data_IF_582593261291
#
_entry.id   IF_582593261291
#
_cell.length_a   1.000
_cell.length_b   1.000
_cell.length_c   1.000
_cell.angle_alpha   90.00
_cell.angle_beta   90.00
_cell.angle_gamma   90.00
#
_symmetry.space_group_name_H-M   'P 1'
#
loop_
_entity.id
_entity.type
_entity.pdbx_description
1 polymer ?
#
# COMPACT_ATOMS: atom_id res chain seq x y z
N UNK A 1 10.91 11.26 8.27
CA UNK A 1 9.47 10.24 7.47
C UNK A 1 10.80 9.07 6.78
N UNK A 2 10.94 8.34 7.44
CA UNK A 2 11.78 7.24 7.15
C UNK A 2 10.76 6.07 6.37
N UNK A 3 11.00 6.25 4.65
CA UNK A 3 10.52 5.73 3.76
C UNK A 3 11.58 4.06 3.28
N UNK A 4 12.01 3.65 4.84
CA UNK A 4 12.36 2.25 4.80
C UNK A 4 10.99 1.05 4.95
N UNK A 5 10.99 0.89 3.81
CA UNK A 5 9.94 -0.16 3.59
C UNK A 5 10.86 -1.48 2.86
N UNK A 6 10.48 -3.23 3.78
CA UNK A 6 10.97 -4.55 3.32
C UNK A 6 10.40 -4.54 2.06
N UNK A 7 10.80 -5.41 1.20
CA UNK A 7 10.93 -5.44 -0.29
C UNK A 7 9.18 -6.00 -0.25
N UNK A 8 8.44 -6.84 0.69
CA UNK A 8 7.58 -7.41 1.12
C UNK A 8 6.31 -6.47 0.99
N UNK A 9 7.11 -5.37 2.28
CA UNK A 9 5.99 -4.26 2.50
C UNK A 9 6.11 -3.15 0.69
N UNK A 10 6.40 -3.14 0.27
CA UNK A 10 7.12 -2.79 -1.09
C UNK A 10 6.00 -3.29 -2.51
N UNK A 11 5.71 -4.50 -2.38
CA UNK A 11 5.11 -5.90 -3.03
C UNK A 11 4.13 -5.06 -2.43
N UNK A 12 3.22 -4.92 -1.36
CA UNK A 12 2.05 -4.80 -0.81
C UNK A 12 1.51 -3.36 -1.64
N UNK A 13 2.63 -2.40 -1.01
CA UNK A 13 2.17 -0.45 -1.43
C UNK A 13 2.29 -0.76 -3.31
N UNK A 14 2.73 -1.63 -3.95
CA UNK A 14 2.54 -1.95 -5.28
C UNK A 14 1.26 -2.21 -5.69
N UNK A 15 1.34 -3.58 -4.78
CA UNK A 15 -0.61 -3.67 -5.07
C UNK A 15 -1.80 -3.03 -4.64
N UNK A 16 -1.31 -2.89 -3.66
CA UNK A 16 -2.63 -1.70 -3.16
C UNK A 16 -2.53 -0.54 -4.45
N UNK A 17 -1.39 0.14 -4.88
CA UNK A 17 -1.21 1.06 -5.61
C UNK A 17 -2.08 0.73 -7.06
N UNK A 18 -1.98 -0.37 -7.70
CA UNK A 18 -2.62 -1.22 -8.45
C UNK A 18 -3.76 -0.91 -8.54
N UNK A 19 -4.72 -1.54 -7.83
CA UNK A 19 -6.03 -1.61 -7.04
C UNK A 19 -6.57 -0.33 -7.17
N UNK A 20 -6.08 0.52 -6.41
CA UNK A 20 -6.83 2.10 -6.43
C UNK A 20 -6.09 2.84 -8.24
N UNK A 21 -5.60 2.15 -8.73
CA UNK A 21 -5.02 2.64 -10.12
C UNK A 21 -6.11 1.74 -11.08
N UNK A 22 -6.82 1.17 -10.79
CA UNK A 22 -7.66 0.17 -11.52
C UNK A 22 -9.60 0.50 -10.94
N UNK A 23 -9.26 1.59 -10.00
CA UNK A 23 -10.72 2.17 -9.54
C UNK A 23 -11.25 0.86 -8.52
N UNK A 24 -10.62 0.52 -7.69
CA UNK A 24 -10.50 -0.19 -6.51
C UNK A 24 -10.22 0.12 -5.08
N UNK A 25 -11.04 -0.02 -3.90
CA UNK A 25 -10.28 0.69 -2.59
C UNK A 25 -10.17 -0.60 -1.70
N UNK A 26 -9.57 -1.48 -2.06
CA UNK A 26 -9.06 -2.66 -1.03
C UNK A 26 -9.39 -2.42 0.30
N UNK A 27 -9.62 -3.10 1.27
CA UNK A 27 -9.76 -2.88 2.23
C UNK A 27 -8.59 -4.18 3.03
N UNK A 28 -8.16 -3.94 4.54
CA UNK A 28 -7.35 -4.96 5.09
C UNK A 28 -8.28 -6.25 4.88
N UNK A 29 -9.01 -6.20 4.85
CA UNK A 29 -9.89 -7.57 5.43
C UNK A 29 -9.59 -8.16 3.46
N UNK A 30 -10.25 -7.46 2.33
CA UNK A 30 -9.78 -7.83 1.13
C UNK A 30 -8.37 -8.48 0.89
N UNK A 31 -7.62 -8.05 1.29
CA UNK A 31 -6.04 -8.40 1.34
C UNK A 31 -5.74 -9.43 1.92
N UNK A 32 -5.97 -9.71 3.05
CA UNK A 32 -6.16 -10.89 3.74
C UNK A 32 -6.76 -11.87 3.16
N UNK A 33 -7.91 -11.74 2.85
CA UNK A 33 -8.81 -12.70 2.22
C UNK A 33 -7.71 -13.00 1.21
N UNK A 34 -7.23 -12.51 0.21
CA UNK A 34 -6.62 -12.86 -0.87
C UNK A 34 -4.99 -13.64 -0.96
N UNK A 35 -4.49 -12.64 0.23
CA UNK A 35 -2.85 -12.74 0.69
C UNK A 35 -2.76 -13.63 1.96
N UNK A 36 -3.61 -14.06 2.87
CA UNK A 36 -3.49 -14.53 3.85
C UNK A 36 -3.27 -13.06 5.05
N UNK A 37 -4.29 -14.22 6.11
CA UNK A 37 -3.95 -12.72 7.35
C UNK A 37 -2.54 -12.75 7.81
N UNK A 38 -1.57 -14.02 7.16
CA UNK A 38 -0.48 -13.22 7.70
C UNK A 38 0.41 -11.94 7.10
N UNK A 39 -0.57 -11.16 6.04
CA UNK A 39 -0.23 -9.75 5.61
C UNK A 39 -0.79 -8.70 6.39
N UNK A 40 -1.20 -9.39 7.71
CA UNK A 40 -1.90 -7.51 8.26
C UNK A 40 -0.76 -6.97 9.04
N UNK A 41 0.07 -7.62 9.62
CA UNK A 41 0.75 -6.82 10.26
C UNK A 41 2.27 -6.12 8.96
N UNK A 42 2.37 -6.44 7.79
CA UNK A 42 2.79 -5.75 6.84
C UNK A 42 2.01 -4.13 6.62
N UNK A 43 0.86 -4.49 6.65
CA UNK A 43 -0.29 -3.73 6.35
C UNK A 43 -0.27 -2.41 7.14
N UNK A 44 -0.31 -2.99 8.93
CA UNK A 44 -0.32 -2.34 9.91
C UNK A 44 1.00 -1.00 10.56
N UNK A 45 1.81 -1.91 9.95
CA UNK A 45 3.54 -1.54 9.91
C UNK A 45 3.39 -0.16 8.63
N UNK A 46 2.64 -0.26 7.42
CA UNK A 46 2.80 0.87 6.55
C UNK A 46 1.61 1.46 6.75
N UNK A 47 0.55 1.56 7.48
CA UNK A 47 -0.06 2.50 8.05
C UNK A 47 0.83 3.27 9.08
N UNK A 48 1.40 2.57 10.30
CA UNK A 48 1.94 3.13 10.66
C UNK A 48 3.48 3.76 10.60
N UNK A 49 3.65 3.73 9.42
CA UNK A 49 4.99 4.28 8.74
C UNK A 49 4.10 5.37 7.54
N UNK A 50 3.21 5.84 7.90
CA UNK A 50 2.19 6.94 6.80
C UNK A 50 2.34 6.59 5.73
N UNK A 51 2.36 5.10 4.99
CA UNK A 51 2.35 4.93 3.81
C UNK A 51 0.96 4.61 2.65
N UNK A 52 0.34 3.95 3.74
CA UNK A 52 -1.04 3.49 3.50
C UNK A 52 -1.94 4.18 4.56
N UNK A 53 -2.83 4.87 4.23
CA UNK A 53 -4.05 5.98 5.01
C UNK A 53 -5.32 5.03 4.42
N UNK A 54 -6.20 4.57 5.72
CA UNK A 54 -7.44 4.74 5.56
C UNK A 54 -8.53 5.75 4.97
N UNK A 55 -8.99 5.58 4.28
CA UNK A 55 -10.69 6.84 3.89
C UNK A 55 -11.29 6.45 4.50
N UNK A 56 -12.22 7.10 4.12
CA UNK A 56 -13.98 7.34 4.84
C UNK A 56 -14.60 6.07 4.86
N UNK A 57 -14.51 5.24 3.49
CA UNK A 57 -15.02 4.02 3.55
C UNK A 57 -14.51 2.80 4.29
N UNK A 58 -13.46 3.78 4.79
CA UNK A 58 -12.66 2.43 5.70
C UNK A 58 -11.63 1.28 4.88
N UNK A 59 -11.29 2.17 3.49
CA UNK A 59 -10.98 1.29 1.94
C UNK A 59 -9.52 1.73 2.39
N UNK A 60 -8.29 1.25 2.30
CA UNK A 60 -6.82 1.34 1.99
C UNK A 60 -6.51 2.02 0.80
N UNK A 61 -5.60 2.84 1.15
CA UNK A 61 -5.06 4.01 -0.15
C UNK A 61 -3.81 4.31 0.28
N UNK A 62 -2.99 4.95 -0.82
CA UNK A 62 -1.90 5.33 -0.52
C UNK A 62 -1.79 7.00 -0.19
N UNK A 63 -0.87 7.42 0.56
CA UNK A 63 -0.65 8.45 1.16
C UNK A 63 -0.16 9.13 -0.27
N UNK A 64 -0.46 10.33 0.17
CA UNK A 64 -0.02 11.26 -1.49
C UNK A 64 1.35 10.87 -1.75
N UNK A 65 2.66 10.93 -1.10
CA UNK A 65 3.76 10.95 -0.80
C UNK A 65 4.44 9.14 -0.96
N UNK A 66 3.47 8.39 -0.65
CA UNK A 66 3.94 7.22 -0.50
C UNK A 66 3.15 6.58 -2.31
N UNK A 67 2.27 7.29 -3.25
CA UNK A 67 2.01 7.89 -4.83
C UNK A 67 3.25 8.01 -5.18
N UNK A 68 3.51 9.70 -4.59
CA UNK A 68 4.75 10.08 -5.71
C UNK A 68 6.36 9.18 -5.67
N UNK A 69 6.58 8.46 -4.51
CA UNK A 69 7.89 7.66 -4.32
C UNK A 69 7.20 6.25 -4.99
N UNK A 70 6.18 5.73 -4.92
CA UNK A 70 5.59 4.71 -6.23
C UNK A 70 5.74 4.91 -7.65
N UNK A 71 5.57 6.10 -8.08
CA UNK A 71 5.61 7.21 -9.12
C UNK A 71 6.95 7.15 -9.47
N UNK A 72 7.60 7.63 -8.73
CA UNK A 72 9.40 8.06 -9.17
C UNK A 72 9.89 6.81 -9.30
N UNK A 73 9.92 5.93 -8.33
CA UNK A 73 10.45 4.67 -8.13
C UNK A 73 10.34 3.60 -9.51
N UNK A 74 8.73 3.63 -10.14
CA UNK A 74 8.64 2.97 -11.58
C UNK A 74 9.34 3.88 -12.58
N UNK A 75 9.64 5.07 -12.55
CA UNK A 75 9.71 5.89 -13.82
C UNK A 75 11.46 5.57 -13.91
N UNK A 76 12.32 5.62 -12.97
CA UNK A 76 13.76 5.13 -13.03
C UNK A 76 14.08 3.95 -13.37
N UNK A 77 12.74 2.78 -13.44
CA UNK A 77 12.93 1.23 -14.01
C UNK A 77 12.23 1.62 -15.57
N UNK A 78 12.28 2.03 -16.31
CA UNK A 78 11.93 2.18 -17.86
C UNK A 78 13.36 2.34 -18.68
#
# INVERSE_FOLDING_TARGET
MDFNITAAEEAMVFRVAERVRAGGAPTDDDLAAELGDEVRPELQSLLAKGWLIVDAERSLTLSRIAQEAVSSRRDIGG
#
